data_IF_545798997091
#
_entry.id   IF_545798997091
#
_cell.length_a   1.000
_cell.length_b   1.000
_cell.length_c   1.000
_cell.angle_alpha   90.00
_cell.angle_beta   90.00
_cell.angle_gamma   90.00
#
_symmetry.space_group_name_H-M   'P 1'
#
loop_
_entity.id
_entity.type
_entity.pdbx_description
1 polymer ?
#
# COMPACT_ATOMS: atom_id res chain seq x y z
N UNK A 1 -23.16 28.07 -69.29
CA UNK A 1 -22.39 27.38 -68.79
C UNK A 1 -21.56 27.33 -67.77
N UNK A 2 -22.33 26.67 -66.79
CA UNK A 2 -21.87 26.93 -65.05
C UNK A 2 -21.34 25.43 -64.91
N UNK A 3 -19.77 25.60 -64.41
CA UNK A 3 -18.94 24.22 -63.74
C UNK A 3 -19.03 23.80 -62.42
N UNK A 4 -20.03 23.19 -62.32
CA UNK A 4 -19.85 22.56 -60.97
C UNK A 4 -18.35 21.85 -60.29
N UNK A 5 -17.57 22.71 -59.56
CA UNK A 5 -16.65 22.13 -58.45
C UNK A 5 -17.11 21.34 -57.89
N UNK A 6 -17.02 20.31 -57.48
CA UNK A 6 -17.11 19.73 -56.26
C UNK A 6 -15.72 19.21 -55.57
N UNK A 7 -16.26 19.72 -54.16
CA UNK A 7 -14.94 19.96 -53.25
C UNK A 7 -15.09 18.96 -52.80
N UNK A 8 -14.13 17.93 -52.33
CA UNK A 8 -14.07 16.66 -51.59
C UNK A 8 -13.11 16.92 -50.44
N UNK A 9 -13.99 17.28 -49.10
CA UNK A 9 -13.19 17.30 -48.16
C UNK A 9 -13.38 16.43 -47.38
N UNK A 10 -11.21 15.39 -47.65
CA UNK A 10 -10.82 14.39 -46.80
C UNK A 10 -10.94 14.93 -45.40
N UNK A 11 -11.97 14.20 -44.53
CA UNK A 11 -11.88 14.09 -43.05
C UNK A 11 -11.08 13.13 -42.73
N UNK A 12 -9.96 13.70 -42.13
CA UNK A 12 -8.86 13.08 -41.59
C UNK A 12 -9.16 12.78 -40.54
N UNK A 13 -9.24 12.06 -40.22
CA UNK A 13 -9.69 11.18 -38.79
C UNK A 13 -8.57 10.66 -37.87
N UNK A 14 -7.92 12.11 -36.47
CA UNK A 14 -7.20 11.72 -36.00
C UNK A 14 -7.31 10.67 -34.64
N UNK A 15 -7.05 9.65 -35.24
CA UNK A 15 -7.30 8.14 -34.21
C UNK A 15 -6.01 8.23 -32.72
N UNK A 16 -6.66 9.40 -31.37
CA UNK A 16 -5.81 9.69 -30.34
C UNK A 16 -5.61 8.10 -29.96
N UNK A 17 -4.27 8.07 -29.87
CA UNK A 17 -4.21 6.21 -29.26
C UNK A 17 -4.01 6.55 -28.01
N UNK A 18 -4.81 6.50 -27.12
CA UNK A 18 -5.22 6.47 -25.61
C UNK A 18 -4.16 5.07 -24.90
N UNK A 19 -2.70 5.50 -24.93
CA UNK A 19 -1.72 4.50 -23.91
C UNK A 19 -2.42 4.04 -22.57
N UNK A 20 -3.12 3.02 -22.45
CA UNK A 20 -3.31 2.69 -21.42
C UNK A 20 -1.60 1.87 -20.39
N UNK A 21 -1.55 2.79 -19.47
CA UNK A 21 -0.86 2.19 -18.32
C UNK A 21 -1.27 1.04 -17.82
N UNK A 22 0.16 0.30 -17.56
CA UNK A 22 -0.12 -0.90 -17.31
C UNK A 22 -0.27 -1.25 -15.96
N UNK A 23 -1.80 -2.26 -15.65
CA UNK A 23 -2.34 -2.42 -14.25
C UNK A 23 -1.62 -2.25 -12.86
N UNK A 24 -0.35 -2.84 -13.16
CA UNK A 24 0.92 -3.06 -12.28
C UNK A 24 1.57 -1.23 -11.44
N UNK A 25 1.68 -0.72 -12.54
CA UNK A 25 1.76 0.79 -12.03
C UNK A 25 0.92 1.31 -11.54
N UNK A 26 -0.33 0.95 -11.45
CA UNK A 26 -1.65 1.88 -11.50
C UNK A 26 -1.69 1.26 -9.36
N UNK A 27 -1.05 0.10 -8.93
CA UNK A 27 -1.60 -0.53 -7.70
C UNK A 27 -0.04 -0.30 -7.27
N UNK A 28 1.31 -0.10 -7.75
CA UNK A 28 2.16 0.45 -6.83
C UNK A 28 2.45 1.85 -6.56
N UNK A 29 1.78 2.83 -7.70
CA UNK A 29 1.27 4.10 -7.27
C UNK A 29 0.67 4.35 -5.72
N UNK A 30 -0.94 3.31 -5.95
CA UNK A 30 -1.62 3.45 -5.05
C UNK A 30 -1.13 3.18 -3.77
N UNK A 31 -0.30 2.11 -3.93
CA UNK A 31 0.32 1.31 -2.68
C UNK A 31 1.17 2.70 -1.96
N UNK A 32 1.45 3.66 -3.16
CA UNK A 32 2.63 4.72 -2.37
C UNK A 32 2.42 5.65 -2.05
N UNK A 33 0.74 5.91 -2.25
CA UNK A 33 -0.20 6.71 -1.66
C UNK A 33 -0.53 6.22 -0.66
N UNK A 34 -0.94 4.99 -0.32
CA UNK A 34 -1.20 4.33 1.25
C UNK A 34 -0.41 4.47 2.43
N UNK A 35 0.73 4.03 1.62
CA UNK A 35 2.09 4.42 2.81
C UNK A 35 2.16 5.38 3.07
N UNK A 36 2.18 6.57 2.01
CA UNK A 36 2.77 8.55 2.33
C UNK A 36 1.85 9.18 2.76
N UNK A 37 0.22 8.78 2.80
CA UNK A 37 -0.72 9.63 3.05
C UNK A 37 -1.39 9.22 4.25
N UNK A 38 -2.33 7.63 3.67
CA UNK A 38 -3.38 7.61 3.85
C UNK A 38 -3.33 6.41 5.52
N UNK A 39 -2.30 5.64 5.20
CA UNK A 39 -2.02 4.63 6.87
C UNK A 39 -0.79 5.29 7.48
N UNK A 40 -0.45 6.66 6.91
CA UNK A 40 1.28 7.66 7.69
C UNK A 40 2.26 6.35 7.51
N UNK A 41 2.68 4.94 7.11
CA UNK A 41 3.38 4.10 7.46
C UNK A 41 5.08 4.75 7.40
N UNK A 42 5.27 6.10 6.69
CA UNK A 42 6.46 7.27 6.77
C UNK A 42 6.70 7.59 8.02
N UNK A 43 5.55 7.65 8.79
CA UNK A 43 6.21 8.38 10.15
C UNK A 43 6.82 7.55 11.20
N UNK A 44 6.87 5.82 11.06
CA UNK A 44 7.98 5.23 11.98
C UNK A 44 8.93 4.34 10.62
N UNK A 45 8.50 4.14 9.23
CA UNK A 45 9.15 3.93 8.37
C UNK A 45 10.16 4.85 8.10
N UNK A 46 9.90 5.72 8.09
CA UNK A 46 10.86 7.12 7.02
C UNK A 46 9.99 6.43 5.41
N UNK A 47 10.14 8.03 5.13
CA UNK A 47 9.70 8.10 3.74
C UNK A 47 10.52 7.52 2.53
N UNK A 48 11.45 7.17 3.12
CA UNK A 48 12.41 5.96 1.93
C UNK A 48 12.67 4.72 2.52
N UNK A 49 11.55 4.18 3.70
CA UNK A 49 11.28 3.05 4.14
C UNK A 49 12.66 2.57 4.94
N UNK A 50 13.33 3.55 5.01
CA UNK A 50 14.89 3.00 6.01
C UNK A 50 14.86 3.09 7.70
N UNK A 51 13.43 3.18 8.18
CA UNK A 51 13.69 2.84 9.58
C UNK A 51 13.45 4.18 10.05
N UNK A 52 13.74 5.47 9.27
CA UNK A 52 14.32 6.53 10.22
C UNK A 52 13.13 7.27 9.99
N UNK A 53 11.80 7.27 10.40
CA UNK A 53 10.66 8.08 10.69
C UNK A 53 10.61 9.79 11.52
N UNK A 54 9.32 10.06 11.74
CA UNK A 54 9.27 10.93 12.23
C UNK A 54 9.84 11.27 13.68
N UNK A 55 10.89 12.16 14.50
CA UNK A 55 11.27 12.02 16.21
C UNK A 55 10.03 11.66 16.65
N UNK A 56 9.16 11.76 16.73
CA UNK A 56 7.82 11.57 17.51
C UNK A 56 7.03 10.25 17.39
N UNK A 57 7.23 9.11 16.31
CA UNK A 57 7.07 8.18 16.35
C UNK A 57 7.53 7.25 17.78
N UNK A 58 6.88 6.73 18.12
CA UNK A 58 6.78 5.98 19.40
C UNK A 58 8.25 4.84 19.53
N UNK A 59 8.72 4.56 18.44
CA UNK A 59 9.98 4.01 18.82
C UNK A 59 10.81 3.78 17.03
N UNK A 60 11.65 2.67 16.98
CA UNK A 60 12.62 2.57 16.01
C UNK A 60 11.78 1.08 15.35
N UNK A 61 11.26 1.75 13.70
CA UNK A 61 11.09 1.00 13.27
C UNK A 61 11.72 -0.01 12.28
N UNK A 62 11.24 -0.84 11.61
CA UNK A 62 12.28 -1.69 10.71
C UNK A 62 12.80 -1.55 9.48
N UNK A 63 13.37 -1.03 9.27
CA UNK A 63 14.73 -0.35 8.02
C UNK A 63 13.86 -1.66 6.03
N UNK A 64 13.03 -1.03 6.05
CA UNK A 64 12.21 -2.61 4.85
C UNK A 64 13.18 -2.68 3.73
N UNK A 65 14.44 -1.80 3.65
CA UNK A 65 15.34 -2.34 2.53
C UNK A 65 15.59 -4.12 2.92
N UNK A 66 15.82 -4.03 4.08
CA UNK A 66 16.25 -5.36 4.81
C UNK A 66 15.77 -6.57 5.60
N UNK A 67 14.16 -6.20 5.17
CA UNK A 67 13.35 -7.26 4.92
C UNK A 67 13.28 -8.65 4.33
N UNK A 68 13.56 -9.75 4.92
CA UNK A 68 13.14 -11.09 4.45
C UNK A 68 12.06 -11.50 3.83
N UNK A 69 10.82 -11.02 4.01
CA UNK A 69 9.47 -11.54 4.18
C UNK A 69 8.66 -11.27 2.60
N UNK A 70 8.23 -12.51 2.60
CA UNK A 70 7.32 -12.26 1.11
C UNK A 70 6.23 -11.59 1.24
N UNK A 71 5.20 -11.37 0.36
CA UNK A 71 4.15 -10.55 0.31
C UNK A 71 3.19 -10.96 1.09
N UNK A 72 2.99 -12.29 1.21
CA UNK A 72 2.03 -12.90 2.26
C UNK A 72 2.21 -12.34 3.89
N UNK A 73 3.42 -12.28 4.09
CA UNK A 73 3.89 -12.19 5.20
C UNK A 73 4.14 -10.58 5.68
N UNK A 74 4.20 -10.04 4.21
CA UNK A 74 4.17 -8.28 4.75
C UNK A 74 2.65 -7.99 5.00
N UNK A 75 1.89 -8.55 4.02
CA UNK A 75 0.26 -8.47 4.44
C UNK A 75 -0.16 -8.83 5.52
N UNK A 76 0.19 -9.68 6.08
CA UNK A 76 -0.16 -10.56 7.93
C UNK A 76 0.32 -9.58 8.50
N UNK A 77 1.28 -8.47 7.84
CA UNK A 77 2.13 -8.04 9.03
C UNK A 77 1.99 -6.46 9.00
N UNK A 78 0.81 -5.99 8.15
CA UNK A 78 0.23 -4.88 8.00
C UNK A 78 -1.52 -4.73 8.57
N UNK A 79 -1.50 -6.26 8.34
CA UNK A 79 -3.55 -6.71 8.43
C UNK A 79 -3.29 -6.91 10.09
N UNK A 80 -2.03 -7.20 10.62
CA UNK A 80 -2.34 -7.96 12.30
C UNK A 80 -1.30 -6.51 12.60
N UNK A 81 -0.49 -6.17 12.58
CA UNK A 81 0.67 -4.97 13.55
C UNK A 81 1.66 -6.02 13.78
N UNK A 82 2.29 -6.13 14.55
CA UNK A 82 3.11 -7.11 15.43
C UNK A 82 3.48 -6.75 16.70
N UNK A 83 2.81 -8.37 17.40
CA UNK A 83 1.98 -8.01 18.83
C UNK A 83 3.81 -8.00 19.84
N UNK A 84 3.65 -7.14 20.78
CA UNK A 84 4.85 -6.83 21.53
C UNK A 84 5.22 -5.36 20.89
N UNK A 85 5.01 -4.80 19.96
CA UNK A 85 5.68 -3.66 19.60
C UNK A 85 4.47 -2.36 19.35
N UNK A 86 4.71 -1.10 18.88
CA UNK A 86 3.80 -0.34 18.41
C UNK A 86 4.20 -0.09 17.03
N UNK A 87 4.09 -1.16 16.06
CA UNK A 87 3.51 -1.51 14.97
C UNK A 87 1.92 -1.62 15.17
N UNK A 88 0.88 -0.58 14.59
CA UNK A 88 -0.21 -0.81 14.55
C UNK A 88 -0.45 -2.20 13.63
N UNK A 89 -2.17 -2.21 13.88
CA UNK A 89 -2.82 -3.14 12.88
C UNK A 89 -3.91 -2.65 12.27
N UNK A 90 -3.51 -2.40 11.12
CA UNK A 90 -4.49 -2.06 9.69
C UNK A 90 -5.79 -2.77 9.33
N UNK A 91 -5.81 -3.74 9.42
CA UNK A 91 -7.20 -4.41 9.60
C UNK A 91 -7.98 -3.96 10.68
N UNK A 92 -9.22 -3.60 10.63
CA UNK A 92 -9.87 -3.68 12.12
C UNK A 92 -10.62 -4.87 12.76
N UNK A 93 -10.76 -6.13 12.20
CA UNK A 93 -11.35 -7.36 12.60
C UNK A 93 -9.84 -7.93 12.27
N UNK A 94 -8.57 -7.55 12.98
CA UNK A 94 -7.45 -8.31 12.97
C UNK A 94 -7.60 -8.88 14.73
N UNK A 95 -7.19 -9.57 14.73
CA UNK A 95 -7.47 -10.68 16.13
C UNK A 95 -8.88 -11.14 16.72
N UNK A 96 -9.55 -11.22 15.91
CA UNK A 96 -10.89 -11.38 15.93
C UNK A 96 -11.21 -12.98 15.63
N UNK A 97 -12.04 -13.50 16.04
CA UNK A 97 -12.34 -15.30 15.92
C UNK A 97 -12.43 -15.95 14.58
N UNK A 98 -12.76 -15.12 13.45
CA UNK A 98 -12.51 -15.67 12.16
C UNK A 98 -11.18 -14.69 11.30
N UNK A 99 -11.03 -13.92 12.14
CA UNK A 99 -9.92 -13.21 11.64
C UNK A 99 -8.43 -13.34 12.54
N UNK A 100 -8.03 -14.33 12.42
CA UNK A 100 -6.80 -15.23 13.35
C UNK A 100 -5.71 -14.49 13.03
N UNK A 101 -4.80 -13.42 13.87
CA UNK A 101 -3.13 -12.99 13.42
C UNK A 101 -2.30 -13.88 13.54
N UNK A 102 -1.39 -14.11 12.94
CA UNK A 102 -0.17 -15.41 13.46
C UNK A 102 -0.52 -16.59 14.18
N UNK A 103 -2.25 -16.64 13.73
CA UNK A 103 -2.57 -17.97 14.62
C UNK A 103 -3.07 -17.67 15.58
N UNK A 104 -3.09 -16.36 16.45
CA UNK A 104 -3.54 -16.06 17.68
C UNK A 104 -4.85 -15.60 17.36
N UNK A 105 -6.12 -15.52 18.08
CA UNK A 105 -7.45 -14.63 18.37
C UNK A 105 -6.84 -13.76 19.48
N UNK A 106 -7.19 -12.58 20.11
CA UNK A 106 -7.46 -11.82 20.92
C UNK A 106 -7.42 -11.54 22.16
N UNK A 107 -7.96 -13.35 22.60
CA UNK A 107 -7.89 -13.46 23.76
C UNK A 107 -6.13 -14.55 24.02
N UNK A 108 -5.33 -14.92 22.96
CA UNK A 108 -4.28 -15.48 23.11
C UNK A 108 -3.12 -14.55 23.05
N UNK A 109 -3.07 -13.52 22.14
CA UNK A 109 -2.34 -12.25 21.94
C UNK A 109 -2.30 -11.38 23.28
N UNK A 110 -3.61 -10.95 23.88
CA UNK A 110 -3.38 -10.18 25.45
C UNK A 110 -2.89 -9.00 25.51
N UNK A 111 -2.00 -8.76 26.58
CA UNK A 111 -1.51 -7.49 26.17
C UNK A 111 -0.64 -7.13 24.90
N UNK A 112 -0.05 -8.14 24.66
CA UNK A 112 0.70 -7.78 23.43
C UNK A 112 0.32 -7.54 21.90
N UNK A 113 -1.16 -7.34 22.20
CA UNK A 113 -1.72 -6.99 21.10
C UNK A 113 -1.45 -5.72 20.24
N UNK A 114 -0.85 -5.78 19.13
CA UNK A 114 -0.76 -4.10 18.47
C UNK A 114 -1.94 -3.47 18.80
N UNK A 115 -1.32 -2.20 19.18
CA UNK A 115 -2.16 -0.84 18.63
C UNK A 115 -3.08 -1.11 17.42
N UNK A 116 -3.94 0.35 17.97
CA UNK A 116 -4.78 0.62 16.70
C UNK A 116 -3.81 1.89 16.19
N UNK A 117 -3.98 2.01 14.16
CA UNK A 117 -3.61 3.26 14.09
C UNK A 117 -4.19 4.31 14.22
N UNK A 118 -3.07 5.03 14.51
CA UNK A 118 -3.52 6.27 15.00
C UNK A 118 -4.27 7.38 13.18
N UNK A 119 -3.96 6.66 12.32
CA UNK A 119 -4.39 7.15 11.31
C UNK A 119 -6.05 6.72 10.54
N UNK A 120 -6.19 5.46 10.09
CA UNK A 120 -7.15 4.74 9.85
C UNK A 120 -7.17 3.49 9.41
N UNK A 121 -7.74 2.38 9.67
CA UNK A 121 -7.75 0.92 9.10
C UNK A 121 -7.99 1.04 7.62
N UNK A 122 -7.20 -0.05 6.83
CA UNK A 122 -7.28 -0.11 5.54
C UNK A 122 -8.19 -1.67 5.00
N UNK A 123 -8.28 -1.45 3.96
CA UNK A 123 -9.08 -2.53 3.64
C UNK A 123 -7.87 -3.38 2.86
N UNK A 124 -9.00 -4.74 2.63
CA UNK A 124 -7.69 -6.15 2.28
C UNK A 124 -7.30 -5.53 0.97
N UNK A 125 -7.66 -4.70 -0.25
CA UNK A 125 -7.21 -4.04 -1.08
C UNK A 125 -6.25 -3.23 -0.80
N UNK A 126 -6.08 -2.46 0.10
CA UNK A 126 -5.37 -1.22 0.51
C UNK A 126 -4.06 -2.06 1.05
N UNK A 127 -4.37 -2.88 1.68
CA UNK A 127 -3.39 -3.82 1.98
C UNK A 127 -2.49 -4.50 1.40
N UNK A 128 -2.80 -4.93 0.36
CA UNK A 128 -2.05 -6.08 -0.37
C UNK A 128 -0.99 -4.77 -1.85
N UNK A 129 -2.25 -3.75 -2.08
CA UNK A 129 -1.62 -2.41 -2.48
C UNK A 129 -0.08 -1.93 -1.75
N UNK A 130 -0.20 -1.98 -0.54
CA UNK A 130 0.84 -0.82 0.07
C UNK A 130 1.82 -2.15 0.81
N UNK A 131 1.61 -3.55 0.68
CA UNK A 131 2.99 -4.66 0.81
C UNK A 131 3.24 -5.18 -0.66
N UNK A 132 2.64 -4.73 -1.82
CA UNK A 132 3.63 -4.78 -3.78
C UNK A 132 3.84 -3.63 -3.48
N UNK A 133 3.91 -2.48 -2.85
CA UNK A 133 4.75 -0.86 -3.02
C UNK A 133 5.87 -1.36 -1.84
N UNK A 134 5.66 -1.88 -0.89
CA UNK A 134 6.86 -1.85 0.48
C UNK A 134 8.07 -2.86 -0.69
N UNK A 135 7.62 -4.23 -1.27
CA UNK A 135 8.15 -5.46 -1.98
C UNK A 135 9.16 -4.71 -3.20
N UNK A 136 8.64 -3.58 -4.09
CA UNK A 136 8.74 -3.19 -5.12
C UNK A 136 9.77 -1.79 -5.04
N UNK A 137 9.40 -1.35 -4.06
CA UNK A 137 10.34 -0.23 -4.25
C UNK A 137 11.39 -0.10 -2.85
N UNK A 138 11.35 -1.03 -1.83
CA UNK A 138 12.51 -1.00 -0.49
C UNK A 138 12.93 -2.55 -0.50
N UNK A 139 12.39 -3.71 -0.97
CA UNK A 139 13.30 -4.76 -0.51
C UNK A 139 14.06 -5.16 -1.73
N UNK A 140 15.37 -5.02 -0.91
CA UNK A 140 16.64 -5.90 -1.78
C UNK A 140 16.98 -4.44 -2.70
N UNK A 141 17.23 -3.21 -1.82
CA UNK A 141 17.53 -1.94 -2.82
C UNK A 141 18.56 -1.03 -1.90
#
# INVERSE_FOLDING_TARGET
MFRSINILISAVGLAALVAAAPARAQDVSFGERIFQEKADCKFCHGPEGDGRGDPRSPGAAADLHKTILNKAQIVETVSCGRPGTEMPHFDKYAYDDDTPCYGMKEAQVGADKPPVPHSTSLTRREIEAVADYVLTTFVGK
#
